data_IF_139099410181
#
_entry.id   IF_139099410181
#
_cell.length_a   1.000
_cell.length_b   1.000
_cell.length_c   1.000
_cell.angle_alpha   90.00
_cell.angle_beta   90.00
_cell.angle_gamma   90.00
#
_symmetry.space_group_name_H-M   'P 1'
#
loop_
_entity.id
_entity.type
_entity.pdbx_description
1 polymer ?
#
# COMPACT_ATOMS: atom_id res chain seq x y z
N UNK A 1 9.94 -2.79 -41.64
CA UNK A 1 10.50 -2.15 -40.42
C UNK A 1 9.19 -1.44 -40.05
N UNK A 2 7.88 -1.77 -39.52
CA UNK A 2 6.76 -1.03 -39.10
C UNK A 2 6.67 -0.75 -37.40
N UNK A 3 7.52 0.58 -37.38
CA UNK A 3 7.25 1.15 -35.96
C UNK A 3 6.01 1.13 -35.18
N UNK A 4 5.41 0.60 -35.01
CA UNK A 4 4.18 0.71 -34.03
C UNK A 4 4.17 1.47 -32.92
N UNK A 5 3.58 2.80 -33.27
CA UNK A 5 3.66 3.54 -32.07
C UNK A 5 2.40 3.39 -31.84
N UNK A 6 2.63 2.40 -30.44
CA UNK A 6 1.39 2.48 -29.75
C UNK A 6 1.18 4.19 -28.88
N UNK A 7 -0.03 4.58 -29.11
CA UNK A 7 -0.53 5.73 -28.62
C UNK A 7 -1.72 5.55 -27.11
N UNK A 8 -0.53 5.50 -25.83
CA UNK A 8 -1.19 5.11 -24.82
C UNK A 8 -2.34 6.46 -24.78
N UNK A 9 -3.15 6.40 -25.02
CA UNK A 9 -4.40 7.30 -24.65
C UNK A 9 -4.90 6.85 -23.17
N UNK A 10 -4.09 7.67 -21.96
CA UNK A 10 -4.48 7.24 -21.00
C UNK A 10 -5.82 8.15 -20.44
N UNK A 11 -6.48 7.42 -20.19
CA UNK A 11 -8.17 8.21 -19.83
C UNK A 11 -8.04 8.25 -18.45
N UNK A 12 -7.54 9.51 -18.26
CA UNK A 12 -7.72 10.42 -16.34
C UNK A 12 -9.28 10.47 -16.55
N UNK A 13 -10.27 9.77 -15.91
CA UNK A 13 -11.51 10.33 -15.71
C UNK A 13 -11.18 10.82 -14.35
N UNK A 14 -11.52 12.18 -14.37
CA UNK A 14 -11.94 13.14 -12.77
C UNK A 14 -12.54 12.91 -12.46
N UNK A 15 -13.25 11.81 -11.82
CA UNK A 15 -14.96 11.99 -10.95
C UNK A 15 -14.76 12.83 -9.62
N UNK A 16 -15.00 13.80 -9.78
CA UNK A 16 -15.20 14.56 -8.73
C UNK A 16 -16.55 14.28 -8.34
N UNK A 17 -16.79 13.27 -7.75
CA UNK A 17 -17.81 13.61 -6.80
C UNK A 17 -18.02 13.25 -4.68
N UNK A 18 -18.07 14.25 -4.33
CA UNK A 18 -18.21 13.76 -2.92
C UNK A 18 -19.01 12.85 -2.38
N UNK A 19 -19.16 12.00 -2.22
CA UNK A 19 -18.98 10.79 -1.47
C UNK A 19 -17.91 10.23 -0.76
N UNK A 20 -17.84 9.47 0.09
CA UNK A 20 -16.71 9.31 0.80
C UNK A 20 -15.70 7.82 0.19
N UNK A 21 -15.23 8.06 -0.93
CA UNK A 21 -14.70 7.55 -2.02
C UNK A 21 -13.54 6.99 -1.22
N UNK A 22 -13.27 5.57 -1.36
CA UNK A 22 -12.22 4.94 -0.80
C UNK A 22 -11.24 5.11 -1.76
N UNK A 23 -11.37 5.82 -2.71
CA UNK A 23 -10.06 6.18 -3.64
C UNK A 23 -10.21 7.42 -4.34
N UNK A 24 -8.92 8.22 -4.82
CA UNK A 24 -8.53 9.12 -4.85
C UNK A 24 -9.00 10.06 -6.90
N UNK A 25 -8.52 8.63 -7.05
CA UNK A 25 -8.74 8.52 -8.51
C UNK A 25 -9.01 7.89 -9.57
N UNK A 26 -8.75 7.40 -10.94
CA UNK A 26 -9.08 5.99 -11.64
C UNK A 26 -7.98 5.91 -12.92
N UNK A 27 -7.29 5.49 -13.12
CA UNK A 27 -6.56 5.55 -14.12
C UNK A 27 -6.69 3.54 -15.37
N UNK A 28 -6.83 3.66 -15.73
CA UNK A 28 -7.35 2.14 -16.83
C UNK A 28 -7.93 1.58 -16.06
N UNK A 29 -9.17 1.77 -15.18
CA UNK A 29 -9.91 0.59 -14.38
C UNK A 29 -9.52 0.92 -13.30
N UNK A 30 -8.13 0.66 -13.04
CA UNK A 30 -7.65 0.89 -12.01
C UNK A 30 -7.78 2.07 -10.61
N UNK A 31 -8.12 1.44 -9.62
CA UNK A 31 -7.83 2.76 -8.57
C UNK A 31 -6.92 3.35 -7.60
N UNK A 32 -6.51 4.58 -7.30
CA UNK A 32 -5.20 5.39 -6.56
C UNK A 32 -6.42 5.33 -5.57
N UNK A 33 -5.53 4.29 -4.38
CA UNK A 33 -6.48 4.42 -2.99
C UNK A 33 -5.77 5.41 -1.68
N UNK A 34 -6.01 5.27 -0.63
CA UNK A 34 -5.31 5.55 0.05
C UNK A 34 -3.99 5.27 0.72
N UNK A 35 -3.92 3.98 0.72
CA UNK A 35 -2.58 3.48 0.02
C UNK A 35 -1.59 2.97 -0.69
N UNK A 36 -2.27 3.65 -2.19
CA UNK A 36 -1.58 3.93 -2.76
C UNK A 36 -0.59 5.42 -2.79
N UNK A 37 -1.17 6.22 -1.74
CA UNK A 37 -0.54 7.57 -1.65
C UNK A 37 0.10 7.67 -0.40
N UNK A 38 -0.01 6.82 0.59
CA UNK A 38 0.40 6.40 1.75
C UNK A 38 2.03 5.84 1.74
N UNK A 39 1.75 4.65 0.20
CA UNK A 39 3.12 4.79 0.09
C UNK A 39 4.29 6.00 -0.58
N UNK A 40 3.83 7.25 -0.94
CA UNK A 40 4.56 7.93 -1.36
C UNK A 40 4.69 8.93 -0.18
N UNK A 41 3.56 9.43 0.55
CA UNK A 41 3.87 9.86 1.91
C UNK A 41 4.93 9.13 2.82
N UNK A 42 6.34 9.79 2.74
CA UNK A 42 7.31 8.99 3.92
C UNK A 42 6.64 9.04 5.34
N UNK A 43 6.00 10.10 5.83
CA UNK A 43 5.88 10.15 7.21
C UNK A 43 4.29 9.71 7.25
N UNK A 44 3.87 8.91 8.06
CA UNK A 44 2.44 8.19 8.52
C UNK A 44 1.84 8.79 9.33
N UNK A 45 2.30 10.14 9.65
CA UNK A 45 1.37 11.47 10.39
C UNK A 45 0.81 12.37 9.49
N UNK A 46 1.54 12.32 8.58
CA UNK A 46 1.00 13.27 7.10
C UNK A 46 -0.58 12.63 6.42
N UNK A 47 -1.54 13.82 6.97
CA UNK A 47 -3.02 13.11 6.36
C UNK A 47 -3.04 14.19 5.15
N UNK A 48 -2.90 13.31 3.96
CA UNK A 48 -2.82 13.59 2.56
C UNK A 48 -4.07 14.85 2.10
N UNK A 49 -5.64 14.78 2.80
CA UNK A 49 -6.64 15.89 2.80
C UNK A 49 -6.74 16.78 3.31
N UNK A 50 -5.35 17.02 4.09
CA UNK A 50 -4.85 18.20 4.97
C UNK A 50 -4.20 19.42 3.84
N UNK A 51 -3.36 18.79 3.29
CA UNK A 51 -2.05 19.21 2.39
C UNK A 51 -2.86 20.16 0.98
N UNK A 52 -1.76 20.92 1.12
CA UNK A 52 -2.41 22.33 0.05
C UNK A 52 -2.30 21.73 -1.42
N UNK A 53 -3.39 22.18 -2.24
CA UNK A 53 -3.74 21.79 -3.84
C UNK A 53 -2.28 21.45 -4.03
N UNK A 54 -1.86 21.75 -4.04
CA UNK A 54 -0.78 21.65 -5.52
C UNK A 54 -0.01 20.34 -4.87
N UNK A 55 0.71 20.39 -3.75
CA UNK A 55 0.96 19.22 -2.83
C UNK A 55 0.32 18.08 -3.73
N UNK A 56 -0.80 18.00 -3.03
CA UNK A 56 -2.28 16.83 -3.56
C UNK A 56 -2.14 16.57 -4.70
N UNK A 57 -2.17 17.65 -5.95
CA UNK A 57 -1.79 17.39 -6.72
C UNK A 57 -0.65 16.71 -7.71
N UNK A 58 0.40 16.73 -6.79
CA UNK A 58 2.00 16.01 -7.00
C UNK A 58 1.75 15.04 -6.89
N UNK A 59 1.35 14.63 -5.63
CA UNK A 59 1.33 13.62 -5.02
C UNK A 59 0.86 12.11 -5.89
N UNK A 60 -0.84 12.97 -6.22
CA UNK A 60 -1.54 12.02 -6.80
C UNK A 60 -0.96 11.29 -7.88
N UNK A 61 -0.24 12.58 -8.83
CA UNK A 61 0.56 12.28 -9.99
C UNK A 61 1.41 11.21 -10.21
N UNK A 62 2.45 11.31 -9.08
CA UNK A 62 3.09 10.21 -8.51
C UNK A 62 2.16 8.70 -8.81
N UNK A 63 1.31 8.80 -7.68
CA UNK A 63 0.77 7.65 -7.40
C UNK A 63 0.64 7.03 -8.57
N UNK A 64 -0.28 8.18 -9.78
CA UNK A 64 -0.76 7.88 -11.06
C UNK A 64 0.57 6.74 -11.78
N UNK A 65 1.58 7.56 -11.82
CA UNK A 65 2.30 7.65 -12.31
C UNK A 65 3.18 6.28 -11.98
N UNK A 66 3.17 5.71 -10.84
CA UNK A 66 3.86 4.87 -9.96
C UNK A 66 2.40 3.43 -10.42
N UNK A 67 1.75 3.31 -10.36
CA UNK A 67 0.44 2.51 -10.90
C UNK A 67 0.96 2.25 -12.27
N UNK A 68 0.55 3.13 -13.21
CA UNK A 68 1.32 2.72 -14.55
C UNK A 68 1.98 2.38 -15.09
N UNK A 69 3.47 2.43 -14.10
CA UNK A 69 4.81 1.45 -14.39
C UNK A 69 4.32 0.55 -14.07
N UNK A 70 4.15 0.07 -12.75
CA UNK A 70 4.21 -1.53 -12.07
C UNK A 70 2.91 -2.30 -12.99
N UNK A 71 2.04 -1.46 -13.92
CA UNK A 71 0.95 -2.04 -14.68
C UNK A 71 1.84 -2.44 -15.72
N UNK A 72 2.58 -1.85 -16.22
CA UNK A 72 3.13 -1.95 -17.40
C UNK A 72 4.61 -3.08 -17.27
N UNK A 73 4.86 -2.96 -16.36
CA UNK A 73 5.88 -4.10 -16.18
C UNK A 73 5.50 -5.41 -15.87
N UNK A 74 4.28 -5.10 -14.87
CA UNK A 74 3.57 -6.73 -14.95
C UNK A 74 3.19 -7.06 -16.20
N UNK A 75 2.85 -6.06 -17.07
CA UNK A 75 1.82 -6.60 -18.69
C UNK A 75 3.49 -7.18 -19.53
N UNK A 76 4.30 -7.03 -18.92
CA UNK A 76 5.88 -7.09 -20.11
C UNK A 76 6.42 -8.13 -19.72
N UNK A 77 5.80 -8.93 -18.69
CA UNK A 77 6.18 -10.03 -17.90
C UNK A 77 7.29 -10.28 -17.00
N UNK A 78 7.33 -9.12 -16.02
CA UNK A 78 8.26 -9.16 -15.19
C UNK A 78 8.22 -10.59 -13.95
N UNK A 79 7.18 -10.73 -14.22
CA UNK A 79 6.82 -12.04 -13.28
C UNK A 79 8.02 -13.44 -13.76
N UNK A 80 8.03 -13.19 -14.70
CA UNK A 80 9.00 -14.24 -15.25
C UNK A 80 10.34 -14.34 -14.96
N UNK A 81 11.26 -12.61 -14.38
CA UNK A 81 12.27 -12.74 -13.89
C UNK A 81 12.50 -13.40 -13.09
N UNK A 82 13.89 -13.77 -12.76
CA UNK A 82 14.32 -14.67 -11.68
C UNK A 82 14.51 -14.04 -10.60
N UNK A 83 14.83 -13.20 -10.76
CA UNK A 83 15.24 -11.93 -9.51
C UNK A 83 13.70 -11.64 -8.79
N UNK A 84 12.76 -11.30 -9.90
CA UNK A 84 11.60 -11.21 -8.89
C UNK A 84 10.87 -12.04 -8.07
N UNK A 85 11.06 -13.36 -9.21
CA UNK A 85 10.56 -14.80 -8.60
C UNK A 85 10.93 -14.63 -6.93
N UNK A 86 12.81 -14.68 -7.02
CA UNK A 86 13.25 -15.05 -5.33
C UNK A 86 12.69 -13.87 -4.48
N UNK A 87 12.56 -12.52 -5.16
CA UNK A 87 12.64 -11.64 -4.27
C UNK A 87 10.67 -11.55 -3.94
N UNK A 88 9.74 -12.19 -4.61
CA UNK A 88 8.57 -12.54 -4.17
C UNK A 88 8.55 -13.85 -3.12
N UNK A 89 9.09 -14.96 -3.41
CA UNK A 89 9.33 -15.84 -2.64
C UNK A 89 10.09 -15.57 -1.08
N UNK A 90 10.79 -14.25 -1.17
CA UNK A 90 11.30 -14.30 0.17
C UNK A 90 10.58 -13.29 1.09
N UNK A 91 9.71 -12.14 0.46
CA UNK A 91 8.53 -11.72 0.90
C UNK A 91 7.23 -12.42 1.62
N UNK A 92 6.95 -13.34 0.33
CA UNK A 92 5.86 -14.70 1.31
C UNK A 92 6.10 -14.87 2.24
N UNK A 93 7.44 -15.47 2.50
CA UNK A 93 8.15 -16.18 3.71
C UNK A 93 8.36 -15.21 5.02
N UNK A 94 8.29 -14.23 4.54
CA UNK A 94 8.20 -13.28 5.77
C UNK A 94 6.64 -12.83 5.91
N UNK A 95 6.02 -12.83 5.32
CA UNK A 95 4.60 -12.34 5.47
C UNK A 95 3.93 -13.07 6.51
N UNK A 96 4.48 -14.62 5.71
CA UNK A 96 3.77 -15.84 6.52
C UNK A 96 3.83 -15.58 8.00
N UNK A 97 5.66 -15.55 7.90
CA UNK A 97 6.13 -15.60 9.86
C UNK A 97 5.18 -14.45 10.21
N UNK A 98 5.48 -13.46 9.64
CA UNK A 98 4.51 -12.41 10.46
C UNK A 98 3.15 -12.99 10.90
N UNK A 99 2.13 -12.98 9.70
CA UNK A 99 0.81 -13.37 10.10
C UNK A 99 0.97 -14.25 10.83
N UNK A 100 1.60 -15.35 11.43
CA UNK A 100 1.11 -16.34 11.74
C UNK A 100 1.92 -16.07 13.56
N UNK A 101 3.10 -15.51 13.73
CA UNK A 101 3.37 -15.07 14.89
C UNK A 101 2.23 -14.25 15.47
N UNK A 102 1.67 -13.25 14.62
CA UNK A 102 0.52 -12.08 15.18
C UNK A 102 -0.77 -12.90 15.69
N UNK A 103 -1.33 -14.07 14.84
CA UNK A 103 -2.29 -15.16 14.67
C UNK A 103 -1.82 -15.54 16.28
N UNK A 104 -0.79 -15.88 16.72
CA UNK A 104 -0.24 -16.89 17.60
C UNK A 104 -0.10 -15.95 18.68
N UNK A 105 0.30 -14.97 18.91
CA UNK A 105 -0.03 -14.00 19.92
C UNK A 105 -1.38 -13.65 20.51
N UNK A 106 -2.24 -13.22 19.58
CA UNK A 106 -3.77 -13.32 19.61
C UNK A 106 -4.43 -14.05 20.09
N UNK A 107 -3.93 -15.47 19.94
CA UNK A 107 -4.56 -16.42 20.93
C UNK A 107 -4.28 -16.55 22.12
N UNK A 108 -3.54 -15.69 22.97
CA UNK A 108 -2.82 -15.48 24.15
C UNK A 108 -3.52 -14.82 25.22
N UNK A 109 -4.60 -14.99 25.86
CA UNK A 109 -5.43 -14.13 26.60
C UNK A 109 -4.36 -14.41 28.06
N UNK A 110 -4.46 -12.93 28.55
CA UNK A 110 -4.26 -13.18 29.94
C UNK A 110 -5.27 -12.85 31.01
N UNK A 111 -5.64 -13.51 31.86
CA UNK A 111 -7.01 -13.19 32.72
C UNK A 111 -5.98 -11.74 33.34
N UNK A 112 -7.31 -11.38 34.23
CA UNK A 112 -6.76 -10.07 35.14
C UNK A 112 -6.52 -10.23 36.26
N UNK A 113 -6.10 -11.67 36.65
CA UNK A 113 -4.90 -11.82 37.59
C UNK A 113 -3.77 -11.91 37.25
N UNK A 114 -3.60 -12.75 36.21
CA UNK A 114 -2.02 -12.34 35.66
C UNK A 114 -1.19 -11.15 35.35
N UNK A 115 -2.65 -10.73 34.70
CA UNK A 115 -1.78 -8.90 34.59
C UNK A 115 -1.63 -8.26 35.65
N UNK A 116 -2.52 -8.37 36.87
CA UNK A 116 -1.99 -7.61 37.85
C UNK A 116 -0.76 -8.06 38.78
N UNK A 117 -0.85 -9.68 38.72
CA UNK A 117 0.24 -10.30 39.37
C UNK A 117 1.91 -9.59 38.64
N UNK A 118 1.28 -9.38 37.23
CA UNK A 118 2.68 -8.61 36.53
C UNK A 118 2.69 -7.41 37.40
N UNK A 119 2.03 -6.69 37.45
CA UNK A 119 2.17 -5.03 37.30
C UNK A 119 2.72 -4.97 38.91
N UNK A 120 1.85 -5.69 40.05
CA UNK A 120 2.86 -5.52 41.55
C UNK A 120 4.01 -6.34 41.54
N UNK A 121 4.35 -7.21 40.55
CA UNK A 121 5.29 -7.73 40.74
C UNK A 121 6.79 -6.72 40.22
N UNK A 122 6.69 -5.33 38.96
CA UNK A 122 7.08 -4.68 38.29
C UNK A 122 7.41 -3.67 38.50
N UNK A 123 6.42 -2.72 39.40
CA UNK A 123 5.87 -1.54 39.54
C UNK A 123 5.92 -1.24 41.36
N UNK A 124 5.83 -2.12 41.97
CA UNK A 124 5.71 -1.83 43.56
C UNK A 124 6.68 -2.32 44.09
N UNK A 125 8.08 -2.68 43.94
CA UNK A 125 9.03 -2.57 44.37
C UNK A 125 10.23 -1.59 44.23
#
# INVERSE_FOLDING_TARGET
MKKIVMSFIASIALISTLNAADFYATVDGDKITKDDINVLLQDPRVDFDKLPQEAKSQILEGAINRKLIAKKALDDGIEKDPQYKEAITKIKEDLALQVWQKNEIDKIKFSDTEKRAFYDTFFYL
#
